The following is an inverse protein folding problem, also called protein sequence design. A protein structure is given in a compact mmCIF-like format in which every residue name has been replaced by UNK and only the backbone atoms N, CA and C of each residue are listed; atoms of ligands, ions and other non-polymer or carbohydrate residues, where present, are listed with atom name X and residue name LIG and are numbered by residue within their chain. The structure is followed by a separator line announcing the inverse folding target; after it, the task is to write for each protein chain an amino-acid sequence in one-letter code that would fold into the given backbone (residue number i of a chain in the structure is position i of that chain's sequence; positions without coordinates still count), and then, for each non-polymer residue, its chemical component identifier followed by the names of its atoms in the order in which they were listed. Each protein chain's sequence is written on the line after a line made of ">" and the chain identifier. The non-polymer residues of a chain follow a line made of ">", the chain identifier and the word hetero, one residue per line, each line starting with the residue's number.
data_IF_887719655562
#
_entry.id   IF_887719655562
#
_cell.length_a   1.000
_cell.length_b   1.000
_cell.length_c   1.000
_cell.angle_alpha   90.00
_cell.angle_beta   90.00
_cell.angle_gamma   90.00
#
_symmetry.space_group_name_H-M   'P 1'
#
loop_
_entity.id
_entity.type
_entity.pdbx_description
1 polymer ?
#
# COMPACT_ATOMS: atom_id res chain seq x y z
N UNK A 1 -6.04 21.91 -7.66
CA UNK A 1 -4.89 20.98 -7.71
C UNK A 1 -3.61 22.24 -7.32
N UNK A 2 -3.60 23.13 -8.59
CA UNK A 2 -2.63 24.61 -8.07
C UNK A 2 -2.78 25.07 -6.65
N UNK A 3 -4.58 25.26 -5.97
CA UNK A 3 -4.31 26.04 -5.10
C UNK A 3 -3.85 25.05 -4.25
N UNK A 4 -3.84 24.27 -3.89
CA UNK A 4 -3.33 23.04 -2.94
C UNK A 4 -1.96 23.03 -2.62
N UNK A 5 -1.40 22.98 -4.04
CA UNK A 5 0.04 22.62 -4.73
C UNK A 5 0.67 24.45 -3.96
N UNK A 6 0.06 25.50 -4.27
CA UNK A 6 0.58 26.54 -3.88
C UNK A 6 0.62 26.68 -2.24
N UNK A 7 -0.78 26.10 -1.52
CA UNK A 7 -0.72 26.01 -0.36
C UNK A 7 0.29 25.15 0.77
N UNK A 8 0.27 23.96 -0.47
CA UNK A 8 1.65 23.24 0.33
C UNK A 8 3.24 23.87 0.01
N UNK A 9 3.41 24.42 -1.09
CA UNK A 9 4.27 25.30 -0.95
C UNK A 9 4.59 26.17 -0.14
N UNK A 10 3.39 26.83 0.44
CA UNK A 10 3.22 28.01 1.22
C UNK A 10 3.66 27.56 2.41
N UNK A 11 2.86 26.04 3.27
CA UNK A 11 3.23 25.74 4.46
C UNK A 11 4.58 25.41 4.29
N UNK A 12 5.34 24.69 3.33
CA UNK A 12 6.21 23.55 3.75
C UNK A 12 8.05 24.67 3.33
N UNK A 13 7.13 25.97 2.71
CA UNK A 13 8.36 26.95 2.70
C UNK A 13 8.23 28.03 3.92
N UNK A 14 7.54 27.49 4.92
CA UNK A 14 6.91 28.29 6.15
C UNK A 14 6.70 30.13 5.66
N UNK A 15 6.75 30.05 5.07
CA UNK A 15 6.40 31.81 4.24
C UNK A 15 5.18 32.20 5.46
N UNK A 16 5.45 33.60 5.92
CA UNK A 16 4.80 34.29 7.01
C UNK A 16 4.89 33.81 8.31
N UNK A 17 5.53 32.69 8.72
CA UNK A 17 5.89 32.00 9.78
C UNK A 17 6.70 32.84 10.82
N UNK A 18 7.45 33.95 10.24
CA UNK A 18 8.43 34.19 11.64
C UNK A 18 9.79 33.62 10.90
N UNK A 19 9.87 32.68 10.57
CA UNK A 19 10.82 31.74 10.74
C UNK A 19 12.16 32.51 9.96
N UNK A 20 11.39 32.91 8.77
CA UNK A 20 12.47 33.43 7.33
C UNK A 20 12.69 34.83 7.86
N UNK A 21 11.91 35.90 8.21
CA UNK A 21 12.30 36.56 8.88
C UNK A 21 13.45 36.86 10.26
N UNK A 22 13.50 35.96 10.71
CA UNK A 22 14.23 36.15 11.99
C UNK A 22 15.33 35.22 11.04
N UNK A 23 15.91 34.64 10.37
CA UNK A 23 17.25 33.51 9.68
C UNK A 23 17.55 35.02 9.30
N UNK A 24 16.90 36.10 8.56
CA UNK A 24 17.34 37.01 7.81
C UNK A 24 17.32 38.06 8.65
N UNK A 25 17.34 37.97 9.65
CA UNK A 25 17.94 39.32 10.56
C UNK A 25 19.32 38.95 11.35
N UNK A 26 20.45 37.91 10.98
CA UNK A 26 21.19 37.69 11.29
C UNK A 26 22.24 37.66 9.90
N UNK A 27 21.43 37.85 9.35
CA UNK A 27 22.41 38.44 7.58
C UNK A 27 22.78 39.75 8.03
N UNK A 28 23.82 40.13 7.09
CA UNK A 28 24.37 40.85 7.05
C UNK A 28 24.00 42.19 6.30
N UNK A 29 23.68 43.61 6.29
CA UNK A 29 22.98 44.35 5.87
C UNK A 29 22.75 44.40 4.36
N UNK A 30 24.34 44.29 3.24
CA UNK A 30 24.18 43.99 1.90
C UNK A 30 24.10 42.48 1.63
N UNK A 31 23.99 41.93 2.14
CA UNK A 31 24.07 40.21 1.60
C UNK A 31 22.75 39.98 1.05
N UNK A 32 23.12 39.09 -0.19
CA UNK A 32 22.04 39.41 -1.46
C UNK A 32 21.41 38.07 -1.37
N UNK A 33 20.22 38.91 -0.50
CA UNK A 33 18.92 38.18 -0.27
C UNK A 33 18.30 37.26 -1.83
N UNK A 34 17.98 37.87 -2.86
CA UNK A 34 17.44 37.13 -3.70
C UNK A 34 18.48 36.21 -4.53
N UNK A 35 19.50 35.87 -4.48
CA UNK A 35 20.51 34.70 -4.50
C UNK A 35 20.03 33.95 -3.80
N UNK A 36 19.81 33.85 -2.05
CA UNK A 36 19.21 32.51 -1.52
C UNK A 36 17.94 31.99 -1.82
N UNK A 37 17.25 33.27 -2.54
CA UNK A 37 15.78 32.84 -2.52
C UNK A 37 15.35 32.17 -3.50
N UNK A 38 16.10 32.24 -4.72
CA UNK A 38 16.30 31.54 -6.06
C UNK A 38 17.35 30.23 -5.83
N UNK A 39 18.16 30.16 -5.02
CA UNK A 39 18.84 28.41 -4.65
C UNK A 39 17.82 27.98 -4.06
N UNK A 40 17.37 28.10 -2.92
CA UNK A 40 16.29 27.77 -2.08
C UNK A 40 15.04 26.99 -3.30
N UNK A 41 14.42 28.36 -3.94
CA UNK A 41 13.13 27.48 -4.88
C UNK A 41 13.97 26.26 -5.84
N UNK A 42 14.72 26.73 -6.40
CA UNK A 42 15.97 25.34 -7.52
C UNK A 42 15.60 24.19 -6.00
N UNK A 43 16.19 24.30 -4.96
CA UNK A 43 16.09 23.38 -4.27
C UNK A 43 14.96 22.79 -3.86
N UNK A 44 14.33 23.31 -3.93
CA UNK A 44 12.26 22.85 -3.50
C UNK A 44 11.62 22.40 -4.44
N UNK A 45 11.86 22.72 -5.70
CA UNK A 45 11.51 21.81 -7.05
C UNK A 45 12.55 20.38 -7.23
N UNK A 46 13.56 20.48 -6.91
CA UNK A 46 14.68 19.68 -7.23
C UNK A 46 14.23 18.19 -6.19
N UNK A 47 13.67 19.16 -5.20
CA UNK A 47 13.26 18.08 -3.67
C UNK A 47 12.12 17.26 -4.32
N UNK A 48 10.96 18.19 -4.86
CA UNK A 48 9.81 17.72 -5.38
C UNK A 48 10.25 16.82 -6.65
N UNK A 49 11.12 17.03 -7.52
CA UNK A 49 11.60 15.84 -8.81
C UNK A 49 12.13 14.81 -8.15
N UNK A 50 12.83 14.88 -6.94
CA UNK A 50 13.33 13.56 -6.39
C UNK A 50 12.55 12.60 -5.82
N UNK A 51 11.63 13.41 -4.86
CA UNK A 51 10.55 12.44 -4.03
C UNK A 51 9.73 11.76 -5.38
N UNK A 52 9.59 12.35 -6.38
CA UNK A 52 8.85 11.64 -7.58
C UNK A 52 9.39 10.80 -8.60
N UNK A 53 10.56 10.80 -8.52
CA UNK A 53 11.51 9.76 -9.34
C UNK A 53 11.81 8.42 -7.89
N UNK A 54 11.88 8.86 -6.50
CA UNK A 54 12.07 7.66 -5.63
C UNK A 54 11.04 6.90 -5.54
N UNK A 55 9.66 7.59 -5.44
CA UNK A 55 8.53 6.76 -5.46
C UNK A 55 8.21 5.92 -6.71
N UNK A 56 8.84 6.59 -7.86
CA UNK A 56 8.53 5.78 -9.21
C UNK A 56 9.16 4.66 -9.45
N UNK A 57 10.22 4.73 -8.86
CA UNK A 57 11.10 3.31 -8.87
C UNK A 57 11.09 2.53 -8.49
N UNK A 58 10.09 2.50 -7.04
CA UNK A 58 10.04 1.64 -6.16
C UNK A 58 8.69 0.86 -6.63
N UNK A 59 7.81 1.49 -7.12
CA UNK A 59 6.26 1.03 -8.35
C UNK A 59 7.13 0.16 -9.05
N UNK A 60 7.99 0.73 -9.65
CA UNK A 60 8.33 -0.19 -11.31
C UNK A 60 9.25 -1.42 -10.73
N UNK A 61 9.70 -1.33 -9.52
CA UNK A 61 10.72 -2.12 -9.51
C UNK A 61 9.64 -3.43 -8.70
N UNK A 62 8.53 -3.04 -8.26
CA UNK A 62 7.81 -4.13 -7.33
C UNK A 62 7.13 -4.58 -8.59
N UNK A 63 6.38 -3.92 -9.85
CA UNK A 63 6.02 -4.75 -11.13
C UNK A 63 6.77 -4.97 -11.73
N UNK A 64 8.12 -5.07 -12.05
CA UNK A 64 9.17 -5.77 -12.67
C UNK A 64 9.51 -7.49 -12.02
N UNK A 65 10.00 -6.92 -10.11
CA UNK A 65 9.72 -8.05 -9.70
C UNK A 65 8.05 -9.07 -9.88
N UNK A 66 7.40 -8.56 -9.41
CA UNK A 66 6.18 -9.47 -9.99
C UNK A 66 6.28 -10.15 -11.18
N UNK A 67 6.18 -9.52 -12.00
CA UNK A 67 6.84 -10.26 -13.88
C UNK A 67 7.43 -11.14 -13.68
N UNK A 68 8.25 -10.97 -13.23
CA UNK A 68 9.93 -11.66 -13.62
C UNK A 68 9.90 -13.13 -12.34
N UNK A 69 8.70 -12.94 -11.21
CA UNK A 69 8.28 -14.10 -10.43
C UNK A 69 7.37 -14.97 -10.97
N UNK A 70 6.85 -14.55 -12.35
CA UNK A 70 5.84 -15.21 -12.80
C UNK A 70 6.38 -16.09 -13.78
N UNK A 71 7.14 -14.92 -14.58
CA UNK A 71 7.70 -15.37 -15.60
C UNK A 71 9.70 -15.33 -15.82
N UNK A 72 10.37 -16.22 -15.38
CA UNK A 72 12.11 -16.32 -14.76
C UNK A 72 12.56 -16.31 -15.93
N UNK A 73 12.24 -16.17 -17.85
CA UNK A 73 12.89 -15.89 -18.76
C UNK A 73 13.22 -14.82 -19.29
N UNK A 74 12.03 -13.95 -18.47
CA UNK A 74 12.12 -12.37 -19.84
C UNK A 74 13.28 -11.29 -18.67
N UNK A 75 14.04 -10.89 -19.13
CA UNK A 75 14.92 -10.19 -18.73
C UNK A 75 14.45 -8.48 -18.17
N UNK A 76 15.41 -8.44 -17.06
CA UNK A 76 14.90 -6.87 -16.51
C UNK A 76 14.53 -6.21 -17.72
N UNK A 77 15.66 -5.87 -18.00
CA UNK A 77 15.52 -4.43 -19.16
C UNK A 77 14.27 -4.74 -20.04
N UNK A 78 13.98 -5.77 -20.43
CA UNK A 78 12.52 -6.04 -21.18
C UNK A 78 11.78 -5.77 -20.76
N UNK A 79 11.23 -5.81 -19.35
CA UNK A 79 9.63 -5.75 -18.83
C UNK A 79 9.88 -4.19 -18.19
N UNK A 80 10.97 -3.54 -17.68
CA UNK A 80 11.27 -2.11 -17.76
C UNK A 80 11.10 -1.60 -18.77
N UNK A 81 11.51 -1.31 -20.05
CA UNK A 81 10.91 -1.17 -21.21
C UNK A 81 9.83 -1.08 -21.60
N UNK A 82 9.37 -2.62 -21.47
CA UNK A 82 7.50 -2.30 -21.62
C UNK A 82 6.84 -1.52 -20.86
N UNK A 83 7.14 -1.64 -19.98
CA UNK A 83 6.36 -0.62 -18.52
C UNK A 83 6.63 0.78 -18.91
N UNK A 84 7.60 0.84 -19.11
CA UNK A 84 8.17 2.82 -19.50
C UNK A 84 7.12 3.00 -20.87
N UNK A 85 7.21 2.42 -21.88
CA UNK A 85 6.50 2.96 -23.25
C UNK A 85 5.04 2.75 -22.79
N UNK A 86 4.35 1.29 -21.87
CA UNK A 86 2.60 1.41 -21.61
C UNK A 86 2.55 2.56 -20.51
N UNK A 87 3.12 3.07 -19.55
CA UNK A 87 3.01 4.00 -18.96
C UNK A 87 3.03 5.25 -19.62
N UNK A 88 4.16 5.86 -20.35
CA UNK A 88 4.10 6.99 -21.29
C UNK A 88 3.20 6.94 -21.81
N UNK A 89 2.72 6.08 -22.82
CA UNK A 89 1.05 6.07 -23.44
C UNK A 89 0.13 6.71 -22.76
N UNK A 90 -0.08 5.57 -21.40
CA UNK A 90 -1.17 6.44 -20.71
C UNK A 90 -0.63 7.98 -20.06
N UNK A 91 0.09 8.07 -19.95
CA UNK A 91 0.74 9.19 -19.13
C UNK A 91 0.54 10.52 -19.95
N UNK A 92 0.01 10.30 -21.64
CA UNK A 92 0.26 11.42 -22.59
C UNK A 92 -1.22 12.13 -22.18
N UNK A 93 -2.49 11.18 -21.61
CA UNK A 93 -3.74 11.45 -21.54
C UNK A 93 -3.62 12.81 -20.38
N UNK A 94 -2.74 12.42 -19.54
CA UNK A 94 -2.46 13.47 -18.46
C UNK A 94 -2.02 14.71 -18.98
N UNK A 95 -1.21 15.15 -19.68
CA UNK A 95 -0.77 16.10 -20.12
C UNK A 95 -1.29 17.25 -21.29
N UNK A 96 -2.17 16.92 -21.44
CA UNK A 96 -3.71 17.40 -22.17
C UNK A 96 -4.23 18.41 -21.17
N UNK A 97 -4.79 19.44 -22.14
CA UNK A 97 -5.37 20.83 -21.08
C UNK A 97 -6.98 20.15 -20.30
N UNK A 98 -7.06 18.98 -20.33
CA UNK A 98 -8.21 18.43 -19.49
C UNK A 98 -7.41 17.69 -18.57
N UNK A 99 -6.14 17.14 -18.58
CA UNK A 99 -5.51 15.68 -17.63
C UNK A 99 -5.72 16.54 -16.55
N UNK A 100 -5.72 17.46 -15.41
CA UNK A 100 -6.29 17.81 -14.35
C UNK A 100 -7.28 16.88 -13.80
N UNK A 101 -8.24 16.96 -14.65
CA UNK A 101 -9.65 16.51 -14.72
C UNK A 101 -9.78 14.82 -14.51
N UNK A 102 -8.73 14.33 -15.55
CA UNK A 102 -8.95 12.75 -15.41
C UNK A 102 -8.13 12.51 -14.31
N UNK A 103 -6.98 12.95 -14.26
CA UNK A 103 -5.94 12.96 -12.96
C UNK A 103 -6.38 13.19 -11.75
N UNK A 104 -7.50 14.03 -11.58
CA UNK A 104 -8.27 13.86 -10.00
C UNK A 104 -9.35 12.72 -10.02
N UNK A 105 -9.83 12.08 -11.10
CA UNK A 105 -11.11 11.05 -11.35
C UNK A 105 -9.92 9.92 -11.09
N UNK A 106 -8.78 9.59 -11.72
CA UNK A 106 -8.35 8.23 -11.17
C UNK A 106 -7.75 8.24 -10.23
N UNK A 107 -6.81 9.38 -9.60
CA UNK A 107 -6.45 9.64 -7.99
C UNK A 107 -7.65 8.99 -7.13
N UNK A 108 -8.87 9.91 -7.75
CA UNK A 108 -10.09 9.37 -6.43
C UNK A 108 -10.56 7.73 -6.33
N UNK A 109 -10.85 7.85 -7.81
CA UNK A 109 -11.87 6.61 -7.88
C UNK A 109 -10.37 5.01 -7.96
N UNK A 110 -9.17 5.65 -8.02
CA UNK A 110 -8.12 4.47 -8.81
C UNK A 110 -7.26 4.26 -8.16
N UNK A 111 -6.41 5.34 -6.64
CA UNK A 111 -6.00 5.19 -5.81
C UNK A 111 -6.23 4.74 -4.99
N UNK A 112 -6.71 6.49 -4.07
CA UNK A 112 -7.42 6.50 -2.84
C UNK A 112 -8.27 5.84 -2.45
N UNK A 113 -9.25 5.22 -3.07
CA UNK A 113 -10.12 4.48 -2.49
C UNK A 113 -9.93 2.73 -2.96
N UNK A 114 -9.44 2.72 -3.53
CA UNK A 114 -8.78 1.01 -3.80
C UNK A 114 -7.74 0.65 -2.48
N UNK A 115 -7.21 2.23 -3.04
CA UNK A 115 -5.99 1.89 -2.01
C UNK A 115 -6.52 1.20 -0.38
N UNK A 116 -7.57 2.14 -0.22
CA UNK A 116 -8.04 1.72 0.93
C UNK A 116 -8.59 0.87 1.63
N UNK A 117 -9.47 0.29 0.35
CA UNK A 117 -10.43 -0.64 0.61
C UNK A 117 -9.05 -1.87 0.47
N UNK A 118 -7.93 -1.96 0.08
CA UNK A 118 -7.26 -3.38 -0.30
C UNK A 118 -6.15 -3.38 0.78
N UNK A 119 -6.35 -2.14 1.58
CA UNK A 119 -5.09 -2.25 2.59
C UNK A 119 -5.68 -2.76 3.87
N UNK A 120 -6.89 -2.27 3.67
CA UNK A 120 -7.86 -2.99 5.13
C UNK A 120 -8.10 -4.88 4.72
N UNK A 121 -8.30 -5.21 3.63
CA UNK A 121 -8.50 -6.40 3.62
C UNK A 121 -7.44 -7.09 4.18
N UNK A 122 -6.14 -6.44 3.34
CA UNK A 122 -4.46 -7.33 3.42
C UNK A 122 -4.26 -6.90 4.77
N UNK A 123 -4.63 -5.88 5.95
CA UNK A 123 -4.49 -5.98 7.44
C UNK A 123 -5.68 -7.25 8.17
N UNK A 124 -6.86 -7.33 7.46
CA UNK A 124 -7.44 -8.53 8.16
C UNK A 124 -7.16 -9.45 7.84
N UNK A 125 -6.31 -9.89 6.35
CA UNK A 125 -5.78 -11.25 5.84
C UNK A 125 -4.65 -11.85 7.34
N UNK A 126 -3.59 -10.70 7.19
CA UNK A 126 -2.70 -10.81 7.95
C UNK A 126 -2.80 -11.12 9.50
N UNK A 127 -3.38 -9.87 9.59
CA UNK A 127 -4.32 -10.32 11.24
C UNK A 127 -5.21 -11.60 11.71
N UNK A 128 -6.09 -12.40 11.02
CA UNK A 128 -6.97 -12.97 11.19
C UNK A 128 -6.62 -14.05 10.19
N UNK A 129 -6.65 -13.76 9.09
CA UNK A 129 -6.51 -15.28 8.33
C UNK A 129 -5.04 -15.73 8.68
N UNK A 130 -3.93 -15.10 8.04
CA UNK A 130 -2.95 -15.73 8.71
C UNK A 130 -2.43 -15.75 9.87
N UNK A 131 -3.16 -15.02 11.09
CA UNK A 131 -3.00 -14.93 12.12
C UNK A 131 -1.48 -14.30 12.70
N UNK A 132 -1.41 -13.43 13.72
CA UNK A 132 -0.75 -12.09 14.23
C UNK A 132 0.41 -13.04 15.55
N UNK A 133 -0.39 -14.13 15.91
CA UNK A 133 0.47 -14.81 16.61
C UNK A 133 1.50 -15.52 15.75
N UNK A 134 1.22 -16.08 14.42
CA UNK A 134 1.83 -16.92 13.71
C UNK A 134 3.20 -15.67 13.12
N UNK A 135 2.38 -14.00 12.68
CA UNK A 135 3.45 -13.60 12.23
C UNK A 135 4.38 -12.77 13.27
N UNK A 136 4.08 -12.96 14.56
CA UNK A 136 5.26 -12.56 15.39
C UNK A 136 6.09 -13.86 15.85
N UNK A 137 5.81 -15.23 15.57
CA UNK A 137 6.66 -15.90 15.63
C UNK A 137 7.70 -16.33 14.37
N UNK A 138 7.15 -16.21 13.36
CA UNK A 138 8.10 -15.65 11.81
C UNK A 138 8.89 -14.43 12.21
N UNK A 139 8.56 -13.76 12.73
CA UNK A 139 9.68 -12.86 13.32
C UNK A 139 10.42 -12.98 14.32
N UNK A 140 9.86 -13.76 14.74
CA UNK A 140 10.97 -14.24 16.12
C UNK A 140 12.03 -14.79 15.39
N UNK A 141 11.33 -16.01 14.47
CA UNK A 141 12.50 -16.72 13.89
C UNK A 141 13.59 -15.72 12.99
N UNK A 142 12.81 -14.84 12.37
CA UNK A 142 13.91 -13.96 11.45
C UNK A 142 15.27 -13.19 12.36
N UNK A 143 14.69 -12.67 13.30
CA UNK A 143 15.18 -11.54 14.37
C UNK A 143 16.03 -12.00 15.29
N UNK A 144 15.57 -13.57 15.85
CA UNK A 144 16.29 -14.15 17.53
C UNK A 144 16.01 -13.61 18.53
N UNK A 145 14.87 -12.60 18.49
CA UNK A 145 14.23 -11.67 19.38
C UNK A 145 12.60 -12.03 19.38
N UNK A 146 11.93 -11.92 21.13
CA UNK A 146 10.34 -12.39 21.12
C UNK A 146 9.90 -10.77 20.43
N UNK A 147 8.93 -10.74 19.48
CA UNK A 147 7.94 -9.86 19.36
C UNK A 147 7.34 -8.97 20.80
N UNK A 148 7.38 -8.02 21.43
CA UNK A 148 6.67 -7.48 22.45
C UNK A 148 5.31 -7.22 22.33
N UNK A 149 4.32 -7.11 23.22
CA UNK A 149 2.53 -7.60 23.11
C UNK A 149 2.02 -6.42 22.76
N UNK A 150 3.05 -5.40 22.83
CA UNK A 150 2.50 -3.76 21.80
C UNK A 150 1.79 -4.07 20.67
N UNK A 151 3.36 -4.37 19.77
CA UNK A 151 3.16 -4.96 18.44
C UNK A 151 1.68 -6.16 18.10
N UNK A 152 1.58 -6.93 19.13
CA UNK A 152 0.54 -8.02 18.92
C UNK A 152 -0.85 -7.30 19.49
N UNK A 153 -1.07 -6.49 20.08
CA UNK A 153 -2.09 -5.40 19.96
C UNK A 153 -2.39 -4.58 19.03
N UNK A 154 -1.33 -4.20 18.64
CA UNK A 154 -1.34 -3.53 17.47
C UNK A 154 -1.93 -4.03 16.05
N UNK A 155 -1.47 -4.91 16.07
CA UNK A 155 -1.69 -5.96 14.92
C UNK A 155 -2.94 -6.81 14.49
N UNK A 156 -3.59 -7.18 15.86
CA UNK A 156 -4.61 -7.76 15.86
C UNK A 156 -5.57 -6.56 16.02
N UNK A 157 -5.80 -5.94 16.37
CA UNK A 157 -7.07 -4.74 17.08
C UNK A 157 -6.97 -3.85 16.24
N UNK A 158 -6.17 -2.83 16.93
CA UNK A 158 -5.81 -1.30 17.20
C UNK A 158 -5.41 -0.59 15.70
N UNK A 159 -5.30 -1.64 14.78
CA UNK A 159 -4.46 -0.87 13.39
C UNK A 159 -6.14 -1.30 12.33
N UNK A 160 -6.07 -2.46 12.61
CA UNK A 160 -7.59 -2.81 11.95
C UNK A 160 -9.03 -1.62 11.86
N UNK A 161 -8.91 -1.67 13.88
CA UNK A 161 -10.13 -1.12 14.21
C UNK A 161 -10.19 0.57 13.71
N UNK A 162 -9.12 0.95 13.64
CA UNK A 162 -8.81 2.67 13.30
C UNK A 162 -8.73 2.69 11.90
N UNK A 163 -8.38 1.44 10.84
CA UNK A 163 -8.73 1.66 9.52
C UNK A 163 -10.11 1.66 9.65
N UNK A 164 -10.58 0.55 9.86
CA UNK A 164 -12.51 0.45 9.77
C UNK A 164 -12.87 1.89 10.30
N UNK A 165 -12.81 1.86 11.04
CA UNK A 165 -13.72 3.37 11.31
C UNK A 165 -12.88 4.66 10.18
N UNK A 166 -12.17 5.04 10.20
CA UNK A 166 -11.24 5.47 8.70
C UNK A 166 -12.26 5.56 7.69
N UNK A 167 -12.98 4.26 7.28
CA UNK A 167 -13.61 3.80 6.19
C UNK A 167 -15.06 4.31 6.76
N UNK A 168 -15.95 4.00 7.41
CA UNK A 168 -16.83 4.03 8.17
C UNK A 168 -17.25 5.83 7.65
N UNK A 169 -16.11 6.34 8.00
CA UNK A 169 -16.04 7.91 8.24
C UNK A 169 -16.13 8.52 6.74
N UNK A 170 -15.23 8.18 5.85
CA UNK A 170 -14.86 8.39 4.70
C UNK A 170 -16.60 8.06 3.94
N UNK A 171 -16.63 6.66 3.98
CA UNK A 171 -18.62 6.73 3.53
C UNK A 171 -19.85 7.19 3.80
N UNK A 172 -19.37 7.88 5.15
CA UNK A 172 -20.69 8.73 5.69
C UNK A 172 -20.01 9.76 5.50
N UNK A 173 -18.84 10.53 4.86
CA UNK A 173 -18.55 11.93 4.52
C UNK A 173 -19.08 11.86 2.74
N UNK A 174 -19.49 10.85 2.36
CA UNK A 174 -19.09 10.58 0.85
C UNK A 174 -19.64 11.88 -0.09
N UNK A 175 -18.83 12.95 -0.29
CA UNK A 175 -19.64 13.95 -1.55
C UNK A 175 -19.04 13.73 -2.94
N UNK A 176 -20.25 13.66 -3.74
CA UNK A 176 -19.73 13.43 -5.55
C UNK A 176 -18.30 14.14 -5.20
N UNK A 177 -17.48 13.80 -6.20
CA UNK A 177 -16.35 14.04 -6.60
C UNK A 177 -16.27 15.46 -7.53
N UNK A 178 -16.15 16.65 -7.56
CA UNK A 178 -16.27 18.15 -7.96
C UNK A 178 -14.81 18.37 -8.36
N UNK A 179 -14.10 19.23 -9.17
CA UNK A 179 -13.57 19.88 -9.86
C UNK A 179 -13.54 21.06 -10.18
N UNK A 180 -13.00 22.19 -9.29
CA UNK A 180 -13.26 23.90 -9.40
C UNK A 180 -14.73 23.94 -9.35
N UNK A 181 -15.74 22.94 -8.46
CA UNK A 181 -17.10 23.15 -8.42
C UNK A 181 -17.56 22.74 -9.34
N UNK A 182 -16.98 22.33 -10.36
CA UNK A 182 -17.77 21.77 -11.99
C UNK A 182 -18.15 19.92 -11.22
N UNK A 183 -19.25 20.07 -11.40
CA UNK A 183 -19.53 18.19 -11.13
C UNK A 183 -19.37 17.38 -12.38
N UNK A 184 -18.92 16.37 -12.03
CA UNK A 184 -18.33 15.34 -13.52
C UNK A 184 -19.56 14.91 -14.08
N UNK A 185 -19.95 14.65 -15.45
CA UNK A 185 -20.83 13.90 -15.96
C UNK A 185 -21.15 12.71 -15.50
N UNK A 186 -22.10 12.08 -15.80
CA UNK A 186 -22.58 11.07 -15.25
C UNK A 186 -21.67 9.73 -16.09
N UNK A 187 -21.31 9.82 -16.98
CA UNK A 187 -20.39 8.79 -17.65
C UNK A 187 -19.31 9.04 -17.32
N UNK A 188 -18.27 9.97 -16.59
CA UNK A 188 -16.79 10.00 -15.63
C UNK A 188 -17.08 9.65 -14.49
N UNK A 189 -18.65 9.16 -14.07
CA UNK A 189 -18.92 8.93 -12.80
C UNK A 189 -18.52 6.80 -13.09
N UNK A 190 -19.57 6.60 -14.16
CA UNK A 190 -19.43 5.33 -14.72
C UNK A 190 -17.57 4.90 -15.01
N UNK A 191 -17.05 5.31 -15.67
CA UNK A 191 -15.65 5.21 -15.63
C UNK A 191 -14.88 4.91 -14.20
N UNK A 192 -14.79 6.02 -13.30
CA UNK A 192 -14.24 5.90 -12.05
C UNK A 192 -14.92 4.68 -11.13
N UNK A 193 -16.50 4.65 -11.27
CA UNK A 193 -16.89 3.50 -10.62
C UNK A 193 -16.37 2.19 -11.26
N UNK A 194 -16.07 1.64 -12.39
CA UNK A 194 -15.51 0.83 -13.26
C UNK A 194 -14.17 0.18 -12.86
N UNK A 195 -13.34 1.79 -12.59
CA UNK A 195 -11.92 1.58 -12.26
C UNK A 195 -12.03 0.80 -10.83
N UNK A 196 -12.77 1.50 -9.89
CA UNK A 196 -12.80 0.93 -8.65
C UNK A 196 -13.00 -0.40 -9.10
N UNK A 197 -14.13 -0.96 -9.22
CA UNK A 197 -14.76 -2.08 -9.36
C UNK A 197 -13.87 -3.30 -9.73
N UNK A 198 -13.06 -2.73 -10.55
CA UNK A 198 -11.93 -3.44 -11.82
C UNK A 198 -10.74 -3.62 -10.27
N UNK A 199 -10.49 -2.56 -9.46
CA UNK A 199 -9.63 -2.80 -8.78
C UNK A 199 -9.54 -3.63 -7.37
N UNK A 200 -10.96 -3.48 -7.16
CA UNK A 200 -11.87 -4.30 -5.68
C UNK A 200 -12.17 -5.45 -6.06
N UNK A 201 -12.53 -6.08 -7.29
CA UNK A 201 -13.00 -7.53 -7.51
C UNK A 201 -12.17 -7.99 -7.56
N UNK A 202 -10.50 -8.07 -8.13
CA UNK A 202 -9.42 -8.29 -8.34
C UNK A 202 -9.23 -9.43 -6.94
N UNK A 203 -9.53 -8.72 -5.79
CA UNK A 203 -9.57 -9.93 -4.16
C UNK A 203 -10.84 -11.56 -4.86
N UNK A 204 -11.88 -10.93 -4.54
CA UNK A 204 -12.71 -12.12 -4.04
C UNK A 204 -12.69 -13.03 -5.68
N UNK A 205 -12.34 -12.24 -7.26
CA UNK A 205 -11.64 -13.50 -7.96
C UNK A 205 -10.68 -14.39 -7.74
N UNK A 206 -9.79 -13.49 -6.79
CA UNK A 206 -8.49 -14.91 -7.09
C UNK A 206 -8.53 -15.65 -6.05
N UNK A 207 -9.37 -15.18 -4.84
CA UNK A 207 -10.06 -16.20 -3.51
C UNK A 207 -11.05 -17.42 -4.28
N UNK A 208 -11.96 -16.84 -5.11
CA UNK A 208 -12.64 -17.61 -6.10
C UNK A 208 -11.06 -18.75 -6.86
N UNK A 209 -10.73 -17.88 -7.53
CA UNK A 209 -10.26 -18.67 -8.55
C UNK A 209 -9.01 -19.78 -7.88
N UNK A 210 -8.50 -19.28 -6.31
CA UNK A 210 -7.91 -20.41 -5.30
C UNK A 210 -8.56 -21.28 -4.91
N UNK A 211 -10.00 -21.16 -4.50
CA UNK A 211 -10.72 -21.88 -3.93
C UNK A 211 -10.56 -23.26 -4.96
N UNK A 212 -11.33 -22.69 -6.07
CA UNK A 212 -11.55 -23.43 -7.82
C UNK A 212 -10.18 -24.97 -7.68
N UNK A 213 -8.94 -23.97 -7.50
CA UNK A 213 -7.60 -24.94 -8.06
C UNK A 213 -7.20 -25.60 -6.56
N UNK A 214 -7.81 -25.45 -5.39
CA UNK A 214 -7.43 -26.50 -4.26
C UNK A 214 -8.13 -27.60 -4.35
N UNK A 215 -7.25 -28.25 -3.83
CA UNK A 215 -6.97 -29.81 -3.54
C UNK A 215 -8.17 -30.11 -2.34
N UNK A 216 -9.77 -30.74 -2.86
CA UNK A 216 -10.76 -30.76 -1.84
C UNK A 216 -12.17 -31.59 -2.90
N UNK A 217 -12.70 -32.65 -2.22
CA UNK A 217 -13.66 -33.15 -2.61
C UNK A 217 -15.22 -31.76 -2.60
N UNK A 218 -15.37 -31.42 -1.30
CA UNK A 218 -16.26 -30.35 -1.10
C UNK A 218 -15.57 -29.12 -0.95
N UNK A 219 -16.46 -27.72 -1.28
CA UNK A 219 -16.32 -26.46 -1.49
C UNK A 219 -16.14 -26.23 -0.12
N UNK A 220 -16.35 -26.54 0.88
CA UNK A 220 -16.04 -26.00 2.20
C UNK A 220 -14.33 -26.38 2.52
N UNK A 221 -14.27 -27.55 2.10
CA UNK A 221 -12.54 -28.13 2.37
C UNK A 221 -11.65 -27.15 1.54
N UNK A 222 -12.72 -27.04 0.00
CA UNK A 222 -11.00 -26.15 -1.22
C UNK A 222 -11.10 -25.09 -0.54
N UNK A 223 -11.97 -24.24 0.09
CA UNK A 223 -12.01 -22.59 0.97
C UNK A 223 -11.10 -22.57 1.97
N UNK A 224 -11.29 -24.07 2.74
CA UNK A 224 -10.25 -24.10 4.10
C UNK A 224 -9.17 -24.19 3.29
N UNK A 225 -8.73 -25.17 2.45
CA UNK A 225 -7.04 -25.48 1.81
C UNK A 225 -6.30 -24.50 1.23
N UNK A 226 -7.47 -23.49 0.54
CA UNK A 226 -7.04 -22.34 -0.11
C UNK A 226 -6.23 -21.19 1.18
N UNK A 227 -6.81 -21.20 2.26
CA UNK A 227 -6.29 -20.38 3.26
C UNK A 227 -5.27 -20.76 3.46
N UNK A 228 -4.49 -22.11 3.48
CA UNK A 228 -3.58 -22.55 3.99
C UNK A 228 -2.09 -22.07 3.19
N UNK A 229 -1.58 -21.93 3.71
CA UNK A 229 0.05 -21.10 3.25
C UNK A 229 0.28 -22.79 2.36
N UNK A 230 0.94 -22.38 0.67
CA UNK A 230 1.64 -23.25 -0.34
C UNK A 230 2.56 -24.89 0.82
N UNK A 231 2.50 -25.72 0.32
CA UNK A 231 3.68 -26.49 1.20
C UNK A 231 5.36 -26.17 0.69
N UNK A 232 4.87 -24.80 -0.67
CA UNK A 232 6.77 -24.37 -0.54
C UNK A 232 6.83 -23.39 0.01
N UNK A 233 6.07 -22.90 1.04
CA UNK A 233 6.15 -21.40 2.21
C UNK A 233 7.42 -22.50 2.61
N UNK A 234 8.20 -21.02 3.50
CA UNK A 234 9.16 -20.99 4.16
C UNK A 234 10.35 -20.30 3.68
N UNK A 235 11.61 -20.24 4.01
CA UNK A 235 13.02 -19.81 3.63
C UNK A 235 13.70 -20.40 2.53
N UNK A 236 14.51 -19.91 1.43
CA UNK A 236 14.72 -20.07 0.58
C UNK A 236 16.26 -20.86 0.86
N UNK A 237 16.77 -21.01 1.54
CA UNK A 237 17.87 -21.75 2.25
C UNK A 237 17.50 -22.92 2.91
N UNK A 238 17.99 -23.74 2.75
CA UNK A 238 16.94 -25.49 2.84
C UNK A 238 17.21 -25.60 4.18
N UNK A 239 18.66 -25.56 4.68
CA UNK A 239 18.95 -25.66 6.11
C UNK A 239 17.72 -24.93 6.84
N UNK A 240 17.57 -23.64 6.62
CA UNK A 240 16.57 -22.66 7.67
C UNK A 240 14.94 -22.98 7.38
N UNK A 241 15.04 -23.53 6.06
CA UNK A 241 13.80 -24.06 5.84
C UNK A 241 13.21 -25.39 7.11
N UNK A 242 14.30 -26.03 7.13
CA UNK A 242 14.27 -27.27 7.75
C UNK A 242 14.01 -27.05 8.86
N UNK A 243 14.62 -26.10 9.77
CA UNK A 243 14.41 -25.65 11.07
C UNK A 243 12.93 -25.13 11.32
N UNK A 244 12.93 -24.10 10.08
CA UNK A 244 10.92 -23.80 9.85
C UNK A 244 9.91 -24.72 10.37
N UNK A 245 10.66 -25.79 9.24
CA UNK A 245 9.15 -26.95 9.25
C UNK A 245 8.90 -27.44 10.34
N UNK A 246 10.46 -27.80 11.22
CA UNK A 246 10.70 -28.55 12.90
C UNK A 246 9.47 -27.54 13.95
N UNK A 247 9.90 -26.00 13.61
CA UNK A 247 8.86 -25.20 14.51
C UNK A 247 7.47 -25.31 14.10
N UNK A 248 7.26 -25.23 12.38
CA UNK A 248 5.36 -25.56 12.29
C UNK A 248 5.07 -26.82 12.85
N UNK A 249 5.98 -27.66 12.85
CA UNK A 249 5.05 -29.52 13.34
C UNK A 249 4.90 -29.29 14.85
N UNK A 250 5.79 -28.91 15.39
CA UNK A 250 5.43 -28.43 16.90
C UNK A 250 4.40 -27.80 17.39
N UNK A 251 4.20 -26.35 16.71
CA UNK A 251 3.03 -26.08 16.50
C UNK A 251 1.49 -26.76 16.16
N UNK A 252 1.90 -27.30 15.22
CA UNK A 252 0.64 -28.41 14.78
C UNK A 252 0.36 -29.12 16.07
N UNK A 253 1.30 -29.86 16.87
CA UNK A 253 0.79 -30.42 17.81
C UNK A 253 0.08 -30.02 19.29
N UNK A 254 0.80 -28.46 19.55
CA UNK A 254 0.58 -27.29 20.62
C UNK A 254 -0.83 -27.42 20.08
N UNK A 255 -1.33 -27.31 18.65
CA UNK A 255 -2.87 -26.54 18.45
C UNK A 255 -3.70 -27.52 18.48
N UNK A 256 -3.62 -28.61 18.53
CA UNK A 256 -4.52 -30.05 18.26
C UNK A 256 -5.73 -30.11 19.06
N UNK A 257 -5.45 -29.31 20.27
CA UNK A 257 -6.11 -29.36 21.87
C UNK A 257 -6.95 -27.65 21.51
N UNK A 258 -6.51 -27.23 20.78
CA UNK A 258 -7.34 -25.60 21.12
C UNK A 258 -8.70 -25.36 20.34
N UNK A 259 -9.29 -24.99 21.18
CA UNK A 259 -11.22 -25.38 20.72
C UNK A 259 -11.26 -23.27 20.05
N UNK A 260 -12.10 -23.01 18.96
CA UNK A 260 -11.98 -21.86 18.23
C UNK A 260 -11.78 -20.54 19.19
N UNK A 261 -12.50 -20.46 20.57
CA UNK A 261 -12.34 -19.22 21.35
C UNK A 261 -10.13 -19.30 21.62
N UNK A 262 -9.74 -20.87 22.01
CA UNK A 262 -8.77 -20.67 22.48
C UNK A 262 -7.26 -20.30 21.51
N UNK A 263 -8.02 -20.28 20.02
CA UNK A 263 -7.57 -20.10 18.89
C UNK A 263 -6.84 -18.43 18.83
N UNK A 264 -8.85 -17.77 18.98
CA UNK A 264 -8.46 -16.71 19.56
C UNK A 264 -7.90 -15.98 20.16
N UNK A 265 -7.92 -16.34 21.45
CA UNK A 265 -7.04 -16.15 23.00
C UNK A 265 -5.73 -16.05 22.29
N UNK A 266 -5.15 -16.86 21.50
CA UNK A 266 -3.95 -17.52 21.34
C UNK A 266 -3.32 -16.33 19.99
N UNK A 267 -4.35 -16.09 18.96
CA UNK A 267 -3.55 -15.13 18.22
C UNK A 267 -3.15 -13.78 18.76
N UNK A 268 -4.24 -13.41 19.94
CA UNK A 268 -3.91 -11.88 20.47
C UNK A 268 -3.08 -11.85 21.92
N UNK A 269 -2.93 -12.80 22.38
CA UNK A 269 -2.05 -13.17 23.62
C UNK A 269 -0.61 -13.70 23.03
N UNK A 270 -0.63 -14.70 22.56
CA UNK A 270 0.53 -15.53 22.56
C UNK A 270 0.61 -16.55 23.20
#
# INVERSE_FOLDING_TARGET
>A
VWYAAVTQCFYSLSVCFGNIIMYSSYNKFGHNVHRDATIFSVLFFLMLFVLGIGSNIAMTSCTVTAIRDNFPKVKQWQCALGIAIFSFCIGLAYVTPGGQFILTLVDYFGASMIALVLGIAELYVLGWVYGVDRLCRDAEFMMGRKVGPYWRWCWAVVTPLIMTAILVYFLSTYTPLTYNKVTYPNWAYAIGWTITCFGVLQLPIWVVVGAIRAPGSSWSEKLRNAFKPKHDWGPRDPLLREQYNKEIANEAIANENLGCWGFIKKNILG
#
